data_IF_079645754485
#
_entry.id   IF_079645754485
#
_cell.length_a   1.000
_cell.length_b   1.000
_cell.length_c   1.000
_cell.angle_alpha   90.00
_cell.angle_beta   90.00
_cell.angle_gamma   90.00
#
_symmetry.space_group_name_H-M   'P 1'
#
loop_
_entity.id
_entity.type
_entity.pdbx_description
1 polymer ?
#
# COMPACT_ATOMS: atom_id res chain seq x y z
N UNK A 1 47.54 -11.91 18.09
CA UNK A 1 46.91 -12.73 17.26
C UNK A 1 45.61 -12.03 17.05
N UNK A 2 45.61 -11.92 15.86
CA UNK A 2 43.99 -11.63 15.67
C UNK A 2 43.29 -12.99 15.21
N UNK A 3 42.03 -12.91 14.78
CA UNK A 3 40.90 -13.62 15.10
C UNK A 3 40.19 -14.14 13.74
N UNK A 4 40.68 -15.74 13.48
CA UNK A 4 40.64 -15.88 11.76
C UNK A 4 39.35 -15.80 11.65
N UNK A 5 38.27 -15.65 12.20
CA UNK A 5 37.03 -15.82 12.47
C UNK A 5 35.96 -14.47 12.38
N UNK A 6 36.42 -13.45 11.83
CA UNK A 6 36.19 -11.98 11.87
C UNK A 6 36.13 -11.96 10.75
N UNK A 7 36.91 -12.34 9.77
CA UNK A 7 37.14 -11.69 8.04
C UNK A 7 35.41 -12.67 7.49
N UNK A 8 35.08 -13.67 7.79
CA UNK A 8 33.50 -14.17 7.45
C UNK A 8 32.68 -13.29 7.40
N UNK A 9 32.56 -12.74 9.22
CA UNK A 9 31.21 -11.65 9.26
C UNK A 9 30.85 -10.56 8.29
N UNK A 10 30.10 -10.21 8.26
CA UNK A 10 29.87 -9.19 7.43
C UNK A 10 28.98 -8.09 8.90
N UNK A 11 29.41 -7.09 9.25
CA UNK A 11 29.15 -5.87 10.41
C UNK A 11 28.77 -4.59 9.06
N UNK A 12 27.07 -4.10 9.73
CA UNK A 12 26.46 -3.14 8.81
C UNK A 12 27.69 -2.21 9.07
N UNK A 13 27.49 -0.89 8.07
CA UNK A 13 28.20 0.48 8.55
C UNK A 13 26.86 1.20 8.68
N UNK A 14 27.00 2.28 10.06
CA UNK A 14 26.12 3.00 9.71
C UNK A 14 26.68 4.51 10.00
N UNK A 15 25.52 5.57 9.38
CA UNK A 15 25.90 7.16 9.33
C UNK A 15 25.84 7.48 10.86
N UNK A 16 26.58 9.11 10.81
CA UNK A 16 26.43 9.83 11.91
C UNK A 16 25.09 10.12 12.90
N UNK A 17 23.77 9.45 11.87
CA UNK A 17 22.76 10.18 12.60
C UNK A 17 21.82 8.40 13.20
N UNK A 18 22.59 7.59 13.44
CA UNK A 18 22.23 6.68 14.09
C UNK A 18 21.84 5.14 12.83
N UNK A 19 21.12 5.55 11.31
CA UNK A 19 21.00 5.33 10.18
C UNK A 19 21.98 4.00 9.81
N UNK A 20 21.16 3.40 8.98
CA UNK A 20 22.33 2.71 8.14
C UNK A 20 22.94 3.23 7.17
N UNK A 21 23.92 3.38 6.69
CA UNK A 21 24.59 3.40 5.72
C UNK A 21 24.46 3.63 4.66
N UNK A 22 23.90 4.14 3.35
CA UNK A 22 22.95 3.83 1.88
C UNK A 22 24.18 2.76 1.19
N UNK A 23 25.55 2.85 0.99
CA UNK A 23 26.23 1.71 0.69
C UNK A 23 27.15 0.69 2.10
N UNK A 24 26.69 -0.42 1.39
CA UNK A 24 27.01 -1.65 2.58
C UNK A 24 28.03 -2.57 1.51
N UNK A 25 29.06 -2.65 2.19
CA UNK A 25 30.66 -3.48 1.71
C UNK A 25 30.88 -4.52 2.56
N UNK A 26 30.52 -5.61 1.73
CA UNK A 26 31.83 -7.04 2.66
C UNK A 26 33.08 -7.02 2.19
N UNK A 27 33.72 -6.76 2.61
CA UNK A 27 35.32 -6.84 2.62
C UNK A 27 35.69 -8.00 2.12
N UNK A 28 35.49 -9.05 2.51
CA UNK A 28 35.98 -10.60 2.16
C UNK A 28 35.43 -11.50 0.86
N UNK A 29 33.93 -10.99 0.86
CA UNK A 29 33.67 -11.68 -0.98
C UNK A 29 34.04 -10.26 -1.67
N UNK A 30 33.96 -9.13 -1.07
CA UNK A 30 34.03 -8.02 -1.96
C UNK A 30 33.55 -7.39 -3.08
N UNK A 31 31.89 -7.83 -2.29
CA UNK A 31 30.65 -7.01 -2.63
C UNK A 31 30.27 -6.08 -2.13
N UNK A 32 29.58 -4.90 -2.81
CA UNK A 32 29.03 -4.05 -2.09
C UNK A 32 27.58 -3.67 -2.99
N UNK A 33 26.63 -3.37 -2.33
CA UNK A 33 25.08 -2.74 -2.19
C UNK A 33 24.31 -1.93 -1.48
N UNK A 34 23.77 -1.42 -1.97
CA UNK A 34 22.63 -0.51 -1.73
C UNK A 34 21.54 -0.85 -0.77
N UNK A 35 21.46 -0.45 0.75
CA UNK A 35 19.96 -0.41 1.52
C UNK A 35 19.21 0.35 2.02
N UNK A 36 18.33 0.26 2.51
CA UNK A 36 17.68 1.22 2.87
C UNK A 36 17.99 1.91 4.44
N UNK A 37 18.16 3.03 4.40
CA UNK A 37 18.63 3.92 5.63
C UNK A 37 18.35 3.47 7.10
N UNK A 38 16.80 3.29 6.61
CA UNK A 38 15.97 3.08 8.49
C UNK A 38 16.02 1.46 8.78
N UNK A 39 16.18 0.32 7.86
CA UNK A 39 16.02 -0.89 7.89
C UNK A 39 17.17 -1.86 7.54
N UNK A 40 18.26 -1.16 7.11
CA UNK A 40 19.14 -1.85 6.50
C UNK A 40 19.05 -2.80 4.97
N UNK A 41 17.36 -3.25 4.88
CA UNK A 41 17.36 -4.48 3.97
C UNK A 41 18.50 -4.11 2.74
N UNK A 42 18.46 -4.69 1.70
CA UNK A 42 19.36 -4.78 0.80
C UNK A 42 18.55 -4.10 -0.72
N UNK A 43 19.06 -3.53 -1.42
CA UNK A 43 17.97 -3.44 -2.47
C UNK A 43 18.23 -3.88 -3.73
N UNK A 44 17.50 -5.01 -4.03
CA UNK A 44 17.36 -6.06 -5.02
C UNK A 44 18.04 -5.33 -6.48
N UNK A 45 19.36 -6.05 -6.88
CA UNK A 45 20.06 -5.41 -8.38
C UNK A 45 20.91 -4.65 -8.41
N UNK A 46 21.30 -4.16 -7.02
CA UNK A 46 22.28 -2.88 -6.60
C UNK A 46 23.96 -3.79 -6.31
N UNK A 47 23.65 -5.24 -5.91
CA UNK A 47 24.77 -5.78 -5.74
C UNK A 47 25.96 -5.94 -6.72
N UNK A 48 27.13 -4.73 -6.54
CA UNK A 48 27.99 -5.10 -7.36
C UNK A 48 29.49 -5.72 -6.37
N UNK A 49 30.02 -6.30 -7.50
CA UNK A 49 31.28 -6.75 -7.00
C UNK A 49 32.92 -5.94 -7.27
N UNK A 50 33.89 -6.07 -6.56
CA UNK A 50 34.87 -4.83 -6.62
C UNK A 50 34.80 -3.19 -7.33
N UNK A 51 33.30 -2.91 -6.77
CA UNK A 51 33.08 -1.56 -7.20
C UNK A 51 32.19 -1.26 -6.29
N UNK A 52 31.63 0.14 -5.85
CA UNK A 52 30.92 0.84 -4.77
C UNK A 52 29.55 0.92 -6.19
N UNK A 53 28.12 0.48 -5.75
CA UNK A 53 27.28 0.73 -6.39
C UNK A 53 26.31 2.02 -6.57
N UNK A 54 26.19 2.82 -7.08
CA UNK A 54 25.50 4.01 -7.60
C UNK A 54 23.70 4.27 -6.55
N UNK A 55 24.05 4.43 -5.33
CA UNK A 55 22.82 4.73 -4.77
C UNK A 55 22.36 6.07 -4.49
N UNK A 56 22.68 7.05 -5.76
CA UNK A 56 22.24 8.29 -6.09
C UNK A 56 20.91 7.92 -6.68
N UNK A 57 20.67 6.59 -7.07
CA UNK A 57 18.72 6.35 -7.04
C UNK A 57 18.51 6.66 -6.27
N UNK A 58 17.42 7.92 -6.31
CA UNK A 58 16.66 8.07 -5.44
C UNK A 58 15.72 6.99 -5.19
N UNK A 59 15.40 6.70 -3.96
CA UNK A 59 13.97 5.80 -3.50
C UNK A 59 12.79 6.18 -4.80
N UNK A 60 12.75 4.35 -5.19
CA UNK A 60 12.12 4.89 -6.27
C UNK A 60 10.67 5.72 -6.73
N UNK A 61 10.94 6.84 -7.19
CA UNK A 61 10.33 8.18 -6.44
C UNK A 61 8.81 8.13 -6.35
N UNK A 62 8.36 8.18 -5.26
CA UNK A 62 7.15 8.53 -4.74
C UNK A 62 5.79 9.70 -5.82
N UNK A 63 6.32 8.88 -7.16
CA UNK A 63 5.44 9.13 -8.50
C UNK A 63 5.19 8.33 -9.35
N UNK A 64 5.93 7.21 -9.21
CA UNK A 64 6.04 6.38 -10.60
C UNK A 64 5.23 5.21 -9.75
N UNK A 65 5.48 5.04 -8.65
CA UNK A 65 3.93 3.74 -8.58
C UNK A 65 2.62 4.21 -8.95
N UNK A 66 1.95 5.20 -9.16
CA UNK A 66 1.04 5.27 -10.16
C UNK A 66 1.19 4.72 -11.51
N UNK A 67 2.03 4.82 -12.19
CA UNK A 67 1.98 4.18 -13.19
C UNK A 67 3.01 2.90 -14.19
N UNK A 68 3.26 1.81 -12.87
CA UNK A 68 3.64 0.76 -12.76
C UNK A 68 2.61 0.16 -13.18
N UNK A 69 1.04 0.44 -12.12
CA UNK A 69 0.00 -0.62 -12.26
C UNK A 69 -0.89 0.05 -13.08
N UNK A 70 -0.73 1.13 -14.07
CA UNK A 70 -1.41 1.80 -15.29
C UNK A 70 -0.99 1.03 -16.39
N UNK A 71 0.34 1.32 -16.71
CA UNK A 71 0.85 -0.09 -17.77
C UNK A 71 0.88 -0.92 -17.79
N UNK A 72 0.85 -2.13 -16.39
CA UNK A 72 0.87 -3.44 -15.81
C UNK A 72 -0.47 -4.17 -16.47
N UNK A 73 -0.28 -5.26 -17.69
CA UNK A 73 -1.59 -5.50 -18.06
C UNK A 73 -2.59 -6.45 -17.67
N UNK A 74 -3.09 -6.42 -17.05
CA UNK A 74 -4.16 -7.52 -16.20
C UNK A 74 -4.39 -8.22 -16.87
N UNK A 75 -3.98 -9.80 -16.17
CA UNK A 75 -4.26 -11.08 -17.07
C UNK A 75 -5.98 -11.42 -17.12
N UNK A 76 -6.35 -11.45 -18.38
CA UNK A 76 -7.53 -11.93 -18.85
C UNK A 76 -8.56 -10.52 -18.74
N UNK A 77 -7.81 -9.12 -18.69
CA UNK A 77 -8.88 -7.67 -18.39
C UNK A 77 -7.95 -6.49 -19.16
N UNK A 78 -7.13 -6.67 -20.34
CA UNK A 78 -6.55 -5.67 -20.70
C UNK A 78 -7.51 -3.95 -20.99
N UNK A 79 -6.60 -2.92 -21.50
CA UNK A 79 -7.44 -1.83 -21.59
C UNK A 79 -8.22 -1.66 -20.63
N UNK A 80 -9.44 -0.14 -21.60
CA UNK A 80 -10.31 0.23 -21.02
C UNK A 80 -11.27 -0.50 -20.06
N UNK A 81 -11.43 -2.19 -20.46
CA UNK A 81 -11.87 -2.45 -19.40
C UNK A 81 -11.66 -3.52 -17.69
N UNK A 82 -10.48 -2.71 -17.96
CA UNK A 82 -9.17 -2.65 -16.28
C UNK A 82 -9.75 -1.32 -15.87
N UNK A 83 -9.76 -0.48 -16.48
CA UNK A 83 -9.72 1.06 -15.22
C UNK A 83 -11.58 0.80 -14.99
N UNK A 84 -12.64 -0.16 -15.88
CA UNK A 84 -13.74 0.04 -15.59
C UNK A 84 -14.12 -1.29 -14.09
N UNK A 85 -13.31 -1.88 -14.30
CA UNK A 85 -13.09 -2.74 -13.11
C UNK A 85 -12.79 -2.67 -11.95
N UNK A 86 -11.57 -1.93 -11.90
CA UNK A 86 -11.19 -1.27 -10.78
C UNK A 86 -12.27 0.01 -9.91
N UNK A 87 -12.92 0.81 -11.10
CA UNK A 87 -13.70 1.87 -10.28
C UNK A 87 -14.90 0.95 -10.12
N UNK A 88 -15.11 0.27 -10.86
CA UNK A 88 -16.72 -0.79 -10.09
C UNK A 88 -16.31 -2.11 -8.38
N UNK A 89 -14.82 -1.84 -8.49
CA UNK A 89 -14.31 -2.64 -7.08
C UNK A 89 -14.27 -1.95 -6.52
N UNK A 90 -13.64 -0.95 -6.35
CA UNK A 90 -13.86 0.37 -5.34
C UNK A 90 -15.20 1.17 -5.00
N UNK A 91 -16.45 1.31 -6.01
CA UNK A 91 -17.39 1.36 -5.48
C UNK A 91 -18.19 0.09 -4.94
N UNK A 92 -17.89 -1.15 -5.18
CA UNK A 92 -18.43 -1.69 -4.45
C UNK A 92 -17.67 -2.21 -2.52
N UNK A 93 -17.01 -1.72 -2.86
CA UNK A 93 -16.34 -1.73 -1.61
C UNK A 93 -16.98 -1.24 -0.52
N UNK A 94 -17.25 0.13 -1.20
CA UNK A 94 -17.75 1.75 -0.87
C UNK A 94 -19.33 1.29 -0.59
N UNK A 95 -20.08 0.69 -1.20
CA UNK A 95 -21.09 0.12 -0.46
C UNK A 95 -21.24 -0.66 0.57
N UNK A 96 -20.60 -1.66 0.30
CA UNK A 96 -20.23 -2.22 1.27
C UNK A 96 -19.87 -2.19 2.75
N UNK A 97 -19.41 -1.58 2.64
CA UNK A 97 -19.23 -0.25 4.22
C UNK A 97 -19.78 0.94 4.38
N UNK A 98 -20.55 0.85 3.63
CA UNK A 98 -21.83 1.50 4.10
C UNK A 98 -23.09 1.11 4.54
N UNK A 99 -23.22 0.01 3.89
CA UNK A 99 -24.12 -1.03 4.30
C UNK A 99 -23.65 -1.91 5.86
N UNK A 100 -22.45 -1.64 5.98
CA UNK A 100 -21.75 -2.12 7.75
C UNK A 100 -22.16 -1.17 8.34
N UNK A 101 -22.70 0.57 8.15
CA UNK A 101 -22.80 1.86 9.03
C UNK A 101 -21.42 2.47 9.32
N UNK A 102 -20.42 2.01 8.23
CA UNK A 102 -18.95 2.98 8.62
C UNK A 102 -18.99 3.91 7.57
N UNK A 103 -19.82 4.18 7.09
CA UNK A 103 -20.15 5.44 6.20
C UNK A 103 -21.29 6.08 6.00
N UNK A 104 -20.70 7.27 6.37
CA UNK A 104 -22.62 8.30 6.26
C UNK A 104 -22.87 8.72 4.68
N UNK A 105 -24.46 8.11 4.59
CA UNK A 105 -24.46 8.52 3.13
C UNK A 105 -24.17 9.58 2.41
N UNK A 106 -23.56 10.26 1.29
CA UNK A 106 -23.34 11.63 0.86
C UNK A 106 -24.36 12.01 0.27
N UNK A 107 -26.11 11.34 0.28
CA UNK A 107 -26.87 11.72 0.07
C UNK A 107 -27.73 12.62 0.90
N UNK A 108 -26.37 13.05 2.02
CA UNK A 108 -27.32 13.71 3.10
C UNK A 108 -26.62 14.83 3.20
N UNK A 109 -25.90 15.66 2.44
CA UNK A 109 -25.57 16.81 1.81
C UNK A 109 -26.35 18.27 1.64
N UNK A 110 -27.93 17.54 1.09
CA UNK A 110 -28.94 18.62 0.85
C UNK A 110 -30.44 17.85 1.08
N UNK A 111 -31.14 18.02 1.88
CA UNK A 111 -32.17 18.75 2.51
C UNK A 111 -32.39 19.11 3.97
N UNK A 112 -33.44 20.61 4.05
CA UNK A 112 -33.67 21.14 5.17
C UNK A 112 -33.34 20.72 7.00
N UNK A 113 -32.30 21.52 7.44
CA UNK A 113 -32.84 22.14 8.65
C UNK A 113 -33.71 21.22 10.04
N UNK A 114 -32.74 21.76 10.81
CA UNK A 114 -33.62 21.63 12.71
C UNK A 114 -33.90 19.97 12.93
N UNK A 115 -33.64 19.85 14.80
CA UNK A 115 -33.12 20.29 15.58
C UNK A 115 -32.27 19.36 16.34
N UNK A 116 -31.88 19.11 17.52
CA UNK A 116 -31.39 20.03 18.72
C UNK A 116 -29.58 19.83 19.16
N UNK A 117 -29.42 21.27 19.48
CA UNK A 117 -28.90 21.15 20.94
C UNK A 117 -28.09 22.66 21.09
N UNK A 118 -28.53 23.41 22.37
CA UNK A 118 -27.88 24.81 22.63
C UNK A 118 -27.46 24.11 24.07
N UNK A 119 -26.21 24.91 23.89
CA UNK A 119 -25.55 26.59 24.20
C UNK A 119 -24.24 26.47 23.90
N UNK A 120 -24.34 27.68 23.68
CA UNK A 120 -22.96 28.22 23.93
C UNK A 120 -22.37 29.06 24.81
N UNK A 121 -21.45 30.03 25.39
CA UNK A 121 -19.72 29.94 24.43
C UNK A 121 -18.58 29.86 24.95
N UNK A 122 -17.11 29.61 24.08
CA UNK A 122 -16.32 30.26 24.21
C UNK A 122 -15.55 30.49 22.95
N UNK A 123 -15.43 31.77 22.49
CA UNK A 123 -14.59 32.19 21.47
C UNK A 123 -13.17 32.10 21.28
N UNK A 124 -12.42 31.09 21.06
CA UNK A 124 -10.52 31.42 20.48
C UNK A 124 -10.23 30.26 19.27
N UNK A 125 -10.24 31.33 18.27
CA UNK A 125 -9.48 31.00 17.07
C UNK A 125 -9.12 29.31 16.70
N UNK A 126 -10.26 29.36 15.52
CA UNK A 126 -10.24 27.90 14.67
C UNK A 126 -12.02 27.42 14.34
N UNK A 127 -11.94 27.09 13.00
CA UNK A 127 -13.08 26.67 12.74
C UNK A 127 -12.44 24.89 12.80
N UNK A 128 -13.74 23.77 13.03
CA UNK A 128 -13.35 22.63 13.48
C UNK A 128 -13.39 22.50 11.78
N UNK A 129 -11.83 21.83 11.77
CA UNK A 129 -11.43 21.23 10.36
C UNK A 129 -12.04 19.86 10.26
N UNK A 130 -13.22 20.19 9.75
CA UNK A 130 -14.01 18.49 8.84
C UNK A 130 -13.51 18.75 7.78
N UNK A 131 -12.65 17.70 7.49
CA UNK A 131 -11.86 17.14 6.59
C UNK A 131 -13.03 17.14 5.19
N UNK A 132 -13.52 17.76 4.83
CA UNK A 132 -14.05 17.69 3.45
C UNK A 132 -13.52 16.12 2.68
N UNK A 133 -14.20 15.13 3.25
CA UNK A 133 -13.42 13.68 2.45
C UNK A 133 -13.81 13.59 1.36
N UNK A 134 -12.54 14.02 0.26
CA UNK A 134 -13.07 14.04 -1.08
C UNK A 134 -12.68 12.46 -0.88
N UNK A 135 -14.06 11.62 -2.13
CA UNK A 135 -14.14 10.84 -2.88
C UNK A 135 -13.36 9.66 -2.42
N UNK A 136 -11.70 9.93 -2.80
CA UNK A 136 -10.41 9.45 -2.66
C UNK A 136 -10.55 8.59 -1.15
N UNK A 137 -10.36 9.48 0.14
CA UNK A 137 -10.70 9.39 1.55
C UNK A 137 -12.15 8.31 1.71
N UNK A 138 -13.03 8.59 1.16
CA UNK A 138 -14.43 7.36 1.53
C UNK A 138 -13.59 6.01 0.96
N UNK A 139 -13.41 6.01 0.13
CA UNK A 139 -12.66 4.38 -0.66
C UNK A 139 -11.49 4.35 -0.02
N UNK A 140 -10.64 4.80 0.83
CA UNK A 140 -9.40 4.26 1.40
C UNK A 140 -9.81 3.77 2.24
N UNK A 141 -10.81 4.45 3.54
CA UNK A 141 -11.85 4.46 4.82
C UNK A 141 -12.52 2.90 4.56
N UNK A 142 -13.19 2.57 3.11
CA UNK A 142 -13.55 1.51 2.92
C UNK A 142 -12.85 0.25 2.68
N UNK A 143 -11.62 0.64 2.02
CA UNK A 143 -10.95 -0.34 1.77
C UNK A 143 -9.89 -1.00 2.75
N UNK A 144 -9.59 0.27 3.80
CA UNK A 144 -8.62 -0.58 5.09
C UNK A 144 -9.45 -0.86 6.19
N UNK A 145 -11.47 -0.71 6.33
CA UNK A 145 -12.18 -1.96 6.58
C UNK A 145 -12.05 -2.94 6.34
N UNK A 146 -11.96 -3.33 4.90
CA UNK A 146 -12.61 -4.27 4.49
C UNK A 146 -10.90 -5.44 4.74
N UNK A 147 -9.96 -4.79 4.85
CA UNK A 147 -9.24 -5.01 4.73
C UNK A 147 -8.70 -5.39 6.54
N UNK A 148 -9.07 -5.00 7.63
CA UNK A 148 -9.11 -4.97 9.10
C UNK A 148 -10.67 -5.99 8.86
N UNK A 149 -10.65 -6.54 8.53
CA UNK A 149 -11.79 -7.87 8.11
C UNK A 149 -11.67 -8.81 7.66
N UNK A 150 -10.01 -8.88 6.99
CA UNK A 150 -9.76 -10.04 6.42
C UNK A 150 -8.68 -10.32 6.75
N UNK A 151 -7.99 -9.40 7.18
CA UNK A 151 -6.99 -9.71 8.10
C UNK A 151 -7.26 -10.23 9.44
N UNK A 152 -6.47 -12.07 10.04
CA UNK A 152 -7.36 -12.17 10.97
C UNK A 152 -6.12 -12.64 12.07
N UNK A 153 -5.21 -12.18 11.99
CA UNK A 153 -4.05 -12.75 12.86
C UNK A 153 -3.14 -10.80 12.80
N UNK A 154 -3.53 -10.20 12.53
CA UNK A 154 -3.46 -8.28 12.48
C UNK A 154 -1.89 -8.21 12.10
N UNK A 155 -1.44 -8.80 10.54
CA UNK A 155 -0.18 -8.84 10.78
C UNK A 155 0.08 -7.80 9.36
N UNK A 156 -0.56 -6.93 8.94
CA UNK A 156 -1.14 -6.23 8.09
C UNK A 156 -0.80 -6.84 5.89
N UNK A 157 -0.96 -7.88 5.98
CA UNK A 157 -0.66 -8.59 4.69
C UNK A 157 -1.43 -9.82 4.33
N UNK A 158 -2.49 -9.44 3.60
CA UNK A 158 -3.55 -10.29 3.36
C UNK A 158 -3.00 -11.94 2.65
N UNK A 159 -3.20 -12.73 3.22
CA UNK A 159 -2.52 -14.37 2.82
C UNK A 159 -3.57 -14.58 1.52
N UNK A 160 -3.29 -15.49 0.73
CA UNK A 160 -4.21 -15.91 -0.42
C UNK A 160 -5.04 -16.46 0.46
N UNK A 161 -5.16 -17.39 2.08
CA UNK A 161 -5.84 -17.88 2.71
C UNK A 161 -6.95 -16.13 2.84
N UNK A 162 -6.86 -15.77 3.61
CA UNK A 162 -7.57 -14.39 4.14
C UNK A 162 -7.95 -13.41 3.08
N UNK A 163 -7.25 -13.58 2.05
CA UNK A 163 -7.99 -12.67 0.55
C UNK A 163 -9.22 -13.76 0.46
N UNK A 164 -9.53 -15.12 0.54
CA UNK A 164 -10.20 -15.53 -0.20
C UNK A 164 -11.91 -15.30 -0.32
N UNK A 165 -12.40 -14.64 1.20
CA UNK A 165 -13.76 -13.98 1.08
C UNK A 165 -13.59 -13.07 0.32
N UNK A 166 -12.94 -12.10 -0.03
CA UNK A 166 -12.58 -11.04 -1.31
C UNK A 166 -12.75 -11.44 -2.22
N UNK A 167 -12.21 -12.41 -2.97
CA UNK A 167 -11.46 -13.16 -3.64
C UNK A 167 -13.25 -13.52 -3.97
N UNK A 168 -14.01 -14.02 -3.45
CA UNK A 168 -15.17 -15.09 -3.41
C UNK A 168 -16.45 -13.89 -3.52
N UNK A 169 -16.41 -12.52 -2.88
CA UNK A 169 -17.33 -11.45 -2.72
C UNK A 169 -17.24 -10.81 -4.37
N UNK A 170 -15.67 -10.32 -4.66
CA UNK A 170 -15.36 -9.83 -5.65
C UNK A 170 -15.73 -10.41 -7.38
N UNK A 171 -15.94 -11.63 -7.22
CA UNK A 171 -16.53 -12.78 -7.78
C UNK A 171 -17.70 -12.63 -8.40
N UNK A 172 -18.34 -12.67 -7.18
CA UNK A 172 -19.56 -12.30 -7.07
C UNK A 172 -20.38 -11.31 -7.64
N UNK A 173 -20.00 -10.48 -7.28
CA UNK A 173 -20.48 -8.87 -7.50
C UNK A 173 -19.76 -8.34 -8.43
N UNK A 174 -18.91 -8.39 -8.71
CA UNK A 174 -17.90 -8.10 -9.93
C UNK A 174 -18.15 -8.74 -11.64
N UNK A 175 -18.40 -7.92 -12.82
CA UNK A 175 -18.04 -8.45 -14.29
C UNK A 175 -17.17 -7.62 -14.30
N UNK A 176 -16.52 -8.27 -15.84
CA UNK A 176 -15.98 -9.69 -16.27
C UNK A 176 -15.35 -10.55 -14.84
N UNK A 177 -15.83 -11.80 -14.65
CA UNK A 177 -15.79 -12.63 -13.74
C UNK A 177 -13.93 -12.76 -14.44
N UNK A 178 -13.41 -12.92 -15.57
CA UNK A 178 -12.05 -12.94 -15.64
C UNK A 178 -10.79 -12.25 -15.01
N UNK A 179 -11.71 -10.65 -15.17
CA UNK A 179 -10.48 -9.79 -14.13
C UNK A 179 -10.55 -9.82 -12.56
N UNK A 180 -11.39 -10.89 -12.23
CA UNK A 180 -11.29 -10.82 -10.58
C UNK A 180 -10.42 -12.31 -10.42
N UNK A 181 -10.25 -13.34 -11.73
CA UNK A 181 -9.86 -14.43 -11.05
C UNK A 181 -7.93 -14.18 -11.14
N UNK A 182 -7.58 -13.46 -11.50
CA UNK A 182 -5.82 -12.82 -11.48
C UNK A 182 -5.56 -11.46 -10.54
N UNK A 183 -6.80 -10.52 -10.19
CA UNK A 183 -6.59 -9.61 -9.45
C UNK A 183 -6.20 -9.30 -8.39
N UNK A 184 -5.65 -10.44 -7.34
CA UNK A 184 -4.66 -10.53 -6.10
C UNK A 184 -3.26 -10.79 -6.91
N UNK A 185 -2.94 -11.58 -8.21
CA UNK A 185 -1.75 -11.51 -8.94
C UNK A 185 -1.46 -10.45 -9.51
N UNK A 186 -2.20 -9.35 -9.59
CA UNK A 186 -1.98 -7.68 -10.03
C UNK A 186 -1.61 -6.85 -9.64
N UNK A 187 -2.58 -6.92 -8.06
CA UNK A 187 -1.98 -5.91 -6.74
C UNK A 187 -0.68 -6.07 -6.18
N UNK A 188 -0.35 -7.61 -6.12
CA UNK A 188 0.68 -7.86 -5.65
C UNK A 188 1.76 -7.55 -6.44
N UNK A 189 2.99 -6.93 -6.03
CA UNK A 189 3.55 -6.04 -7.12
C UNK A 189 5.42 -6.66 -6.29
N UNK A 190 5.31 -7.16 -5.13
CA UNK A 190 7.49 -7.68 -4.76
C UNK A 190 7.00 -9.08 -5.62
N UNK A 191 6.26 -10.08 -5.53
CA UNK A 191 6.11 -11.13 -6.02
C UNK A 191 6.21 -12.29 -4.58
N UNK A 192 5.90 -11.96 -3.01
CA UNK A 192 6.00 -12.62 -1.92
C UNK A 192 4.66 -13.05 -1.65
N UNK A 193 3.60 -13.07 -2.65
CA UNK A 193 2.26 -13.94 -2.77
C UNK A 193 0.91 -13.52 -2.06
N UNK A 194 1.53 -12.35 -0.99
CA UNK A 194 0.56 -12.07 0.40
C UNK A 194 -0.26 -10.66 -0.80
N UNK A 195 -0.60 -9.63 0.00
CA UNK A 195 -1.29 -8.13 -0.13
C UNK A 195 -1.14 -7.32 1.03
N UNK A 196 -0.24 -6.30 1.18
CA UNK A 196 0.03 -5.20 2.03
C UNK A 196 -1.03 -4.68 1.24
N UNK A 197 -1.76 -3.50 2.34
CA UNK A 197 -2.77 -2.21 2.11
C UNK A 197 -2.51 -1.22 1.65
N UNK A 198 -0.83 -1.27 1.59
CA UNK A 198 0.05 0.06 0.47
C UNK A 198 0.13 -0.45 -1.00
N UNK A 199 -0.21 -1.64 -1.60
CA UNK A 199 -0.21 -2.26 -2.78
C UNK A 199 -2.12 -2.15 -2.88
N UNK A 200 -2.91 -2.57 -2.00
CA UNK A 200 -4.03 -2.82 -3.01
C UNK A 200 -4.65 -1.05 -2.66
N UNK A 201 -4.42 0.00 -1.98
CA UNK A 201 -4.35 1.94 -2.59
C UNK A 201 -4.02 1.76 -3.49
N UNK A 202 -2.42 1.56 -3.86
CA UNK A 202 -2.04 1.77 -5.48
C UNK A 202 -2.24 1.25 -6.66
N UNK A 203 -2.91 0.07 -6.26
CA UNK A 203 -3.83 -1.05 -7.36
C UNK A 203 -4.85 -0.77 -7.81
N UNK A 204 -5.51 -0.07 -6.45
CA UNK A 204 -6.81 0.47 -7.06
C UNK A 204 -7.25 1.76 -7.33
N UNK A 205 -5.97 2.77 -7.22
CA UNK A 205 -6.05 4.26 -7.45
C UNK A 205 -6.19 4.71 -6.01
N UNK A 206 -5.99 4.85 -4.81
CA UNK A 206 -6.34 5.34 -3.72
C UNK A 206 -4.99 6.18 -3.61
#
# INVERSE_FOLDING_TARGET
>A
MRSVWQEERFIPECSTDGHYSPIQCHTATSYCWCVRVDTGRPLPGTSTRNQLPDCSLEEPRSSHTTNTYRDRPLPGCPGSRKADFLRSLVKALQLQAQEAGLLLPADRMMDERQVMMVSTPSPASGPPSYLATSGHGIAESALQWHFLKLDVDDDGVLTEREARPLRQYLRRTLRPRRCTKKFTQYCDQDRDGMLSLMELNICLGL
#
